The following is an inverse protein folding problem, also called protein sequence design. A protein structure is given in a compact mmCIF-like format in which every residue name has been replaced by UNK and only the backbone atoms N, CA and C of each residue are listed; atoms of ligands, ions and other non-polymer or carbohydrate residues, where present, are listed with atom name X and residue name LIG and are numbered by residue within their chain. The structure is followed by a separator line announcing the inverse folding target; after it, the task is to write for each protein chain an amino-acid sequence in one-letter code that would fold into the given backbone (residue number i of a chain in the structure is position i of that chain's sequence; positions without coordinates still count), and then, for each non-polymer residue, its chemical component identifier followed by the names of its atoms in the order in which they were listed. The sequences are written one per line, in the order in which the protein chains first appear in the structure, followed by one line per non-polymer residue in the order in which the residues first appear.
data_IF_581147195206
#
_entry.id   IF_581147195206
#
_cell.length_a   1.000
_cell.length_b   1.000
_cell.length_c   1.000
_cell.angle_alpha   90.00
_cell.angle_beta   90.00
_cell.angle_gamma   90.00
#
_symmetry.space_group_name_H-M   'P 1'
#
loop_
_entity.id
_entity.type
_entity.pdbx_description
1 polymer ?
#
# COMPACT_ATOMS: atom_id res chain seq x y z
N UNK A 1 40.34 -34.43 -23.84
CA UNK A 1 39.70 -35.29 -23.12
C UNK A 1 37.89 -34.80 -23.78
N UNK A 2 37.18 -35.49 -24.15
CA UNK A 2 36.39 -36.95 -23.90
C UNK A 2 35.37 -36.57 -22.94
N UNK A 3 34.18 -36.66 -22.77
CA UNK A 3 33.41 -37.71 -23.85
C UNK A 3 31.67 -37.58 -23.54
N UNK A 4 30.84 -37.24 -24.55
CA UNK A 4 29.20 -37.60 -24.60
C UNK A 4 29.18 -38.55 -23.80
N UNK A 5 27.51 -38.32 -23.28
CA UNK A 5 26.62 -39.52 -23.37
C UNK A 5 25.33 -38.45 -24.50
N UNK A 6 25.30 -39.49 -25.72
CA UNK A 6 24.60 -39.49 -26.46
C UNK A 6 23.24 -40.44 -26.15
N UNK A 7 21.68 -40.04 -25.99
CA UNK A 7 21.38 -41.16 -26.40
C UNK A 7 20.21 -41.20 -27.21
N UNK A 8 19.85 -41.28 -28.27
CA UNK A 8 18.64 -41.33 -29.81
C UNK A 8 18.40 -42.62 -29.82
N UNK A 9 16.88 -41.88 -30.51
CA UNK A 9 16.17 -42.78 -31.55
C UNK A 9 15.01 -42.87 -30.63
N UNK A 10 13.92 -42.67 -31.73
CA UNK A 10 12.79 -43.34 -31.79
C UNK A 10 11.76 -42.40 -32.66
N UNK A 11 12.53 -41.62 -33.90
CA UNK A 11 11.27 -42.28 -35.32
C UNK A 11 9.71 -42.07 -35.31
N UNK A 12 9.87 -41.07 -36.43
CA UNK A 12 8.33 -40.74 -36.95
C UNK A 12 8.06 -39.30 -37.47
N UNK A 13 8.80 -39.13 -38.16
CA UNK A 13 8.46 -38.03 -39.37
C UNK A 13 7.13 -38.02 -40.27
N UNK A 14 6.17 -37.14 -39.85
CA UNK A 14 5.35 -36.27 -40.69
C UNK A 14 5.18 -35.45 -40.92
N UNK A 15 5.28 -34.86 -42.22
CA UNK A 15 5.61 -33.35 -42.00
C UNK A 15 3.80 -32.80 -42.05
N UNK A 16 3.47 -32.07 -41.09
CA UNK A 16 2.39 -31.48 -41.37
C UNK A 16 2.85 -29.88 -41.13
N UNK A 17 2.81 -29.38 -42.30
CA UNK A 17 2.98 -27.96 -42.37
C UNK A 17 1.92 -26.75 -41.25
N UNK A 18 2.33 -26.82 -40.37
CA UNK A 18 1.93 -25.79 -39.53
C UNK A 18 3.25 -25.23 -39.11
N UNK A 19 3.35 -23.65 -39.70
CA UNK A 19 3.85 -22.50 -39.27
C UNK A 19 3.08 -22.19 -38.00
N UNK A 20 3.60 -22.74 -36.62
CA UNK A 20 3.62 -22.59 -35.09
C UNK A 20 4.44 -21.02 -35.18
N UNK A 21 3.36 -19.93 -35.29
CA UNK A 21 3.82 -18.18 -35.11
C UNK A 21 3.80 -18.22 -33.58
N UNK A 22 5.25 -18.27 -33.65
CA UNK A 22 5.19 -18.13 -32.09
C UNK A 22 4.73 -16.42 -32.10
N UNK A 23 3.68 -16.78 -31.16
CA UNK A 23 2.47 -15.87 -30.39
C UNK A 23 3.46 -15.02 -29.23
N UNK A 24 4.27 -13.95 -29.90
CA UNK A 24 4.83 -13.23 -28.61
C UNK A 24 3.42 -12.74 -28.14
N UNK A 25 3.58 -13.39 -26.66
CA UNK A 25 2.91 -12.45 -25.83
C UNK A 25 3.43 -11.49 -25.71
N UNK A 26 3.97 -10.73 -26.05
CA UNK A 26 3.79 -9.51 -25.81
C UNK A 26 3.26 -8.73 -24.82
N UNK A 27 3.61 -8.46 -23.57
CA UNK A 27 2.84 -8.42 -22.51
C UNK A 27 2.11 -6.45 -22.45
N UNK A 28 1.36 -6.26 -23.18
CA UNK A 28 0.94 -5.33 -23.23
C UNK A 28 0.89 -4.88 -22.17
N UNK A 29 1.95 -3.73 -21.99
CA UNK A 29 1.95 -3.07 -20.24
C UNK A 29 0.35 -2.27 -20.48
N UNK A 30 -0.36 -2.74 -19.30
CA UNK A 30 -1.94 -2.01 -19.95
C UNK A 30 -1.77 -0.57 -19.68
N UNK A 31 -1.80 -0.16 -20.89
CA UNK A 31 -2.17 1.51 -21.36
C UNK A 31 -2.37 2.62 -20.32
N UNK A 32 -2.64 1.77 -18.76
CA UNK A 32 -3.68 2.19 -17.84
C UNK A 32 -3.16 3.15 -16.99
N UNK A 33 -3.79 4.21 -16.23
CA UNK A 33 -3.26 4.87 -15.07
C UNK A 33 -4.58 4.45 -14.29
N UNK A 34 -3.73 3.93 -12.63
CA UNK A 34 -4.70 3.97 -12.23
C UNK A 34 -4.75 4.87 -11.13
N UNK A 35 -5.59 5.02 -10.69
CA UNK A 35 -6.56 6.07 -9.32
C UNK A 35 -6.87 5.62 -8.06
N UNK A 36 -5.63 5.59 -6.95
CA UNK A 36 -6.26 5.18 -5.77
C UNK A 36 -6.33 5.97 -4.76
N UNK A 37 -7.26 5.67 -3.52
CA UNK A 37 -6.91 6.45 -2.67
C UNK A 37 -6.81 6.07 -0.92
N UNK A 38 -6.14 6.77 -0.08
CA UNK A 38 -5.89 6.78 1.23
C UNK A 38 -7.27 7.41 2.06
N UNK A 39 -7.97 6.84 2.73
CA UNK A 39 -8.74 5.49 2.45
C UNK A 39 -9.05 4.97 1.31
N UNK A 40 -8.74 3.77 1.23
CA UNK A 40 -8.84 2.69 -0.14
C UNK A 40 -10.53 2.51 -0.22
N UNK A 41 -10.66 2.29 -1.02
CA UNK A 41 -12.16 2.38 -1.64
C UNK A 41 -13.07 3.97 -1.39
N UNK A 42 -12.71 4.83 -1.35
CA UNK A 42 -13.08 6.00 -1.85
C UNK A 42 -14.31 6.02 -2.44
N UNK A 43 -15.49 5.92 -2.59
CA UNK A 43 -17.11 6.19 -4.04
C UNK A 43 -16.47 7.24 -4.50
N UNK A 44 -16.89 6.83 -5.39
CA UNK A 44 -16.34 8.24 -6.52
C UNK A 44 -17.72 8.46 -8.05
N UNK A 45 -17.77 9.13 -7.70
CA UNK A 45 -18.60 10.23 -9.29
C UNK A 45 -18.15 11.14 -9.78
N UNK A 46 -18.75 11.29 -11.00
CA UNK A 46 -18.20 12.16 -11.99
C UNK A 46 -19.57 13.15 -12.43
N UNK A 47 -19.80 14.30 -11.84
CA UNK A 47 -21.28 14.80 -11.91
C UNK A 47 -22.28 14.24 -11.25
N UNK A 48 -23.41 13.51 -12.23
CA UNK A 48 -24.42 12.98 -11.47
C UNK A 48 -24.35 11.42 -11.49
N UNK A 49 -23.16 11.03 -12.20
CA UNK A 49 -22.80 9.96 -12.52
C UNK A 49 -21.94 8.91 -11.80
N UNK A 50 -22.63 8.33 -11.08
CA UNK A 50 -21.46 6.85 -10.48
C UNK A 50 -20.82 6.63 -11.23
N UNK A 51 -19.46 6.46 -10.46
CA UNK A 51 -17.79 5.79 -11.34
C UNK A 51 -17.36 4.01 -10.46
N UNK A 52 -18.08 4.27 -9.64
CA UNK A 52 -17.68 3.40 -8.56
C UNK A 52 -17.21 3.15 -7.35
N UNK A 53 -16.19 2.79 -7.24
CA UNK A 53 -15.15 2.98 -5.72
C UNK A 53 -13.98 3.01 -6.22
N UNK A 54 -12.49 3.82 -5.51
CA UNK A 54 -11.86 3.21 -6.27
C UNK A 54 -11.07 1.82 -5.66
N UNK A 55 -9.76 1.40 -6.42
CA UNK A 55 -9.11 2.46 -7.61
C UNK A 55 -9.88 2.30 -9.23
N UNK A 56 -9.57 3.58 -9.54
CA UNK A 56 -10.22 3.78 -10.63
C UNK A 56 -9.28 3.63 -11.83
N UNK A 57 -9.62 2.96 -13.14
CA UNK A 57 -8.20 2.78 -14.37
C UNK A 57 -8.59 3.73 -15.38
N UNK A 58 -7.70 4.17 -15.99
CA UNK A 58 -8.30 5.54 -16.93
C UNK A 58 -7.28 5.12 -18.20
N UNK A 59 -7.80 4.58 -19.46
CA UNK A 59 -6.67 4.30 -20.77
C UNK A 59 -6.37 5.72 -21.18
N UNK A 60 -4.89 5.96 -21.76
CA UNK A 60 -4.15 6.60 -22.32
C UNK A 60 -4.35 6.74 -23.19
N UNK A 61 -5.31 5.76 -24.17
CA UNK A 61 -6.01 5.98 -25.81
C UNK A 61 -6.68 7.56 -25.83
N UNK A 62 -6.97 8.60 -25.01
CA UNK A 62 -7.92 9.64 -25.61
C UNK A 62 -7.41 10.42 -24.67
N UNK A 63 -6.05 11.15 -25.03
CA UNK A 63 -5.93 12.49 -24.21
C UNK A 63 -6.30 13.42 -24.51
N UNK A 64 -7.81 13.95 -24.72
CA UNK A 64 -8.25 14.97 -24.79
C UNK A 64 -9.83 14.92 -23.75
N UNK A 65 -9.79 13.74 -23.08
CA UNK A 65 -10.60 13.98 -21.79
C UNK A 65 -10.27 14.19 -20.92
N UNK A 66 -11.62 14.52 -20.00
CA UNK A 66 -11.49 15.18 -18.66
C UNK A 66 -12.47 15.16 -18.09
N UNK A 67 -12.11 14.40 -17.23
CA UNK A 67 -12.78 13.86 -15.70
C UNK A 67 -12.74 14.87 -14.63
N UNK A 68 -13.60 14.88 -14.47
CA UNK A 68 -13.74 15.58 -13.15
C UNK A 68 -14.73 15.19 -11.51
N UNK A 69 -13.60 14.23 -10.90
CA UNK A 69 -14.17 13.31 -10.49
C UNK A 69 -14.43 13.89 -8.42
N UNK A 70 -15.53 13.66 -7.78
CA UNK A 70 -15.47 13.86 -6.65
C UNK A 70 -15.58 12.54 -5.68
N UNK A 71 -14.58 12.55 -4.80
CA UNK A 71 -14.31 11.48 -4.23
C UNK A 71 -14.97 12.01 -2.59
N UNK A 72 -15.37 10.93 -2.03
CA UNK A 72 -15.87 10.63 -0.93
C UNK A 72 -15.45 9.16 -0.18
N UNK A 73 -15.19 9.33 1.06
CA UNK A 73 -15.25 8.42 2.39
C UNK A 73 -15.72 8.75 3.68
N UNK A 74 -16.27 7.68 4.17
CA UNK A 74 -16.66 7.88 5.73
C UNK A 74 -15.70 8.37 6.49
N UNK A 75 -16.10 10.01 7.23
CA UNK A 75 -15.01 10.71 8.06
C UNK A 75 -14.13 10.89 7.57
N UNK A 76 -14.19 11.58 6.32
CA UNK A 76 -12.89 12.26 5.36
C UNK A 76 -13.79 13.34 4.68
N UNK A 77 -13.20 14.42 4.27
CA UNK A 77 -13.70 15.55 3.47
C UNK A 77 -13.48 14.76 2.21
N UNK A 78 -14.72 15.26 1.67
CA UNK A 78 -14.75 14.70 0.11
C UNK A 78 -13.97 15.94 -0.32
N UNK A 79 -13.08 15.20 -1.36
CA UNK A 79 -12.26 16.30 -2.20
C UNK A 79 -12.64 16.02 -4.01
N UNK A 80 -12.25 17.05 -4.63
CA UNK A 80 -11.88 17.03 -5.73
C UNK A 80 -11.13 16.91 -7.13
N UNK A 81 -10.88 16.65 -7.87
CA UNK A 81 -10.19 16.51 -8.80
C UNK A 81 -10.07 16.20 -10.11
N UNK A 82 -9.76 16.77 -10.64
CA UNK A 82 -9.49 16.60 -12.26
C UNK A 82 -8.11 15.71 -12.58
N UNK A 83 -8.92 15.12 -13.44
CA UNK A 83 -7.75 14.03 -14.01
C UNK A 83 -8.54 13.98 -16.06
N UNK A 84 -6.96 14.70 -16.72
CA UNK A 84 -6.90 15.42 -17.81
C UNK A 84 -6.52 13.81 -18.35
N UNK A 85 -6.74 13.63 -19.96
CA UNK A 85 -6.08 12.55 -20.57
C UNK A 85 -4.81 12.81 -20.88
N UNK A 86 -4.21 14.08 -20.87
CA UNK A 86 -2.56 14.50 -20.93
C UNK A 86 -2.25 14.25 -19.27
N UNK A 87 -2.86 13.88 -18.62
CA UNK A 87 -2.52 13.54 -16.84
C UNK A 87 -2.03 11.79 -17.32
N UNK A 88 -3.66 11.28 -18.04
CA UNK A 88 -3.51 10.11 -18.14
C UNK A 88 -2.17 9.49 -18.83
N UNK A 89 -2.20 10.04 -20.19
CA UNK A 89 -0.81 9.65 -21.12
C UNK A 89 0.84 10.14 -20.29
N UNK A 90 0.30 10.83 -19.87
CA UNK A 90 1.88 11.69 -19.01
C UNK A 90 2.56 10.46 -17.63
N UNK A 91 1.69 10.09 -16.71
CA UNK A 91 1.54 9.08 -15.76
C UNK A 91 1.21 7.46 -16.40
N UNK A 92 1.41 7.34 -17.24
CA UNK A 92 0.76 6.21 -18.13
C UNK A 92 1.87 4.63 -17.49
N UNK A 93 1.25 3.96 -16.82
CA UNK A 93 1.69 2.66 -16.31
C UNK A 93 1.36 3.04 -14.82
N UNK A 94 1.37 4.04 -14.14
CA UNK A 94 1.82 4.38 -13.29
C UNK A 94 0.69 4.53 -12.06
N UNK A 95 0.43 4.66 -11.04
CA UNK A 95 -0.36 4.65 -9.69
C UNK A 95 -0.14 5.98 -9.19
N UNK A 96 -1.16 6.69 -9.56
CA UNK A 96 -1.74 7.85 -8.73
C UNK A 96 -2.18 7.47 -7.38
N UNK A 97 -1.91 8.47 -6.41
CA UNK A 97 -2.63 8.33 -5.29
C UNK A 97 -2.73 9.87 -4.49
N UNK A 98 -4.35 9.41 -4.25
CA UNK A 98 -5.01 10.74 -3.49
C UNK A 98 -5.06 10.50 -1.94
N UNK A 99 -4.58 11.06 -1.48
CA UNK A 99 -4.84 11.05 0.20
C UNK A 99 -5.89 12.33 0.59
N UNK A 100 -6.70 11.54 1.13
CA UNK A 100 -8.04 12.51 1.63
C UNK A 100 -7.63 12.59 2.67
N UNK A 101 -8.33 13.75 3.14
CA UNK A 101 -8.25 14.18 4.48
C UNK A 101 -9.13 14.27 5.81
N UNK A 102 -8.68 13.52 6.96
CA UNK A 102 -9.37 13.82 8.21
C UNK A 102 -10.50 14.39 8.43
N UNK A 103 -11.78 13.91 8.64
CA UNK A 103 -13.15 14.89 8.69
C UNK A 103 -12.99 15.85 10.05
N UNK A 104 -11.93 15.34 11.03
CA UNK A 104 -11.21 15.86 12.29
C UNK A 104 -10.08 17.11 11.93
N UNK A 105 -9.63 17.07 10.94
CA UNK A 105 -9.01 18.31 9.84
C UNK A 105 -10.16 19.66 10.02
N UNK A 106 -9.99 20.69 9.82
CA UNK A 106 -10.36 22.12 9.14
C UNK A 106 -10.59 22.04 7.88
N UNK A 107 -11.70 22.22 7.17
CA UNK A 107 -12.03 21.81 5.47
C UNK A 107 -11.01 22.91 5.35
N UNK A 108 -10.73 24.24 5.67
CA UNK A 108 -9.29 24.86 5.03
C UNK A 108 -7.92 24.37 5.02
N UNK A 109 -7.83 23.80 5.62
CA UNK A 109 -6.30 22.89 5.47
C UNK A 109 -5.81 21.93 4.21
N UNK A 110 -5.08 22.28 3.63
CA UNK A 110 -4.59 21.97 2.12
C UNK A 110 -4.47 20.22 2.02
N UNK A 111 -4.97 19.87 0.56
CA UNK A 111 -4.33 18.69 0.18
C UNK A 111 -3.26 17.81 1.45
N UNK A 112 -3.50 16.78 1.18
CA UNK A 112 -2.41 15.74 1.38
C UNK A 112 -1.29 15.55 0.14
N UNK A 113 -0.14 15.76 0.35
CA UNK A 113 0.68 15.66 -0.48
C UNK A 113 1.14 13.61 -0.17
N UNK A 114 0.89 12.89 -0.95
CA UNK A 114 0.86 11.50 -0.94
C UNK A 114 2.71 11.21 -0.20
N UNK A 115 3.91 11.86 -0.35
CA UNK A 115 5.07 12.13 -0.07
C UNK A 115 5.54 12.78 1.14
N UNK A 116 4.40 13.47 1.88
CA UNK A 116 4.54 14.39 2.72
C UNK A 116 4.47 13.15 3.98
N UNK A 117 5.78 13.02 4.50
CA UNK A 117 5.73 12.40 5.66
C UNK A 117 5.17 12.94 7.20
N UNK A 118 5.48 13.96 7.24
CA UNK A 118 5.17 15.21 8.23
C UNK A 118 2.91 15.24 8.71
N UNK A 119 2.64 15.09 7.24
CA UNK A 119 1.27 15.82 6.66
C UNK A 119 0.33 13.66 7.32
N UNK A 120 0.64 13.29 6.16
CA UNK A 120 0.51 11.57 6.48
C UNK A 120 1.07 11.05 7.81
N UNK A 121 2.00 11.59 8.75
CA UNK A 121 2.07 11.02 10.14
C UNK A 121 1.27 11.83 11.29
N UNK A 122 0.91 13.32 10.99
CA UNK A 122 -0.88 13.96 11.42
C UNK A 122 -1.49 13.56 11.07
N UNK A 123 -1.87 12.98 10.00
CA UNK A 123 -3.11 12.49 9.66
C UNK A 123 -3.55 10.95 10.72
N UNK A 124 -2.09 10.03 9.96
CA UNK A 124 -2.37 8.40 10.85
C UNK A 124 -2.60 9.32 12.46
N UNK A 125 -2.24 9.61 12.67
CA UNK A 125 -2.03 10.25 14.63
C UNK A 125 -3.37 10.65 14.76
N UNK A 126 -4.17 11.33 13.84
CA UNK A 126 -5.30 12.10 14.40
C UNK A 126 -6.60 10.96 14.25
N UNK A 127 -6.26 10.06 12.81
CA UNK A 127 -7.40 9.13 13.14
C UNK A 127 -7.11 7.83 14.25
N UNK A 128 -5.77 7.66 14.47
CA UNK A 128 -5.26 6.55 15.75
C UNK A 128 -5.89 7.07 16.66
N UNK A 129 -5.98 8.82 17.45
CA UNK A 129 -6.72 9.11 18.79
C UNK A 129 -8.24 9.35 18.73
N UNK A 130 -8.54 9.28 17.79
CA UNK A 130 -10.13 9.35 17.02
C UNK A 130 -10.50 7.45 17.21
N UNK A 131 -9.74 6.87 17.88
CA UNK A 131 -9.90 5.25 17.67
C UNK A 131 -10.11 4.35 16.70
N UNK A 132 -9.77 5.11 15.31
CA UNK A 132 -10.22 4.86 14.14
C UNK A 132 -8.76 4.18 13.73
N UNK A 133 -8.02 3.21 14.33
CA UNK A 133 -6.95 2.52 14.24
C UNK A 133 -6.84 1.58 12.75
N UNK A 134 -7.97 1.53 12.08
CA UNK A 134 -7.63 0.55 10.93
C UNK A 134 -7.32 1.36 9.89
N UNK A 135 -7.95 2.96 9.43
CA UNK A 135 -7.76 3.99 8.94
C UNK A 135 -6.70 4.32 8.86
N UNK A 136 -5.71 4.57 10.37
CA UNK A 136 -4.90 5.16 10.75
C UNK A 136 -3.55 4.33 10.06
N UNK A 137 -3.81 3.05 9.94
CA UNK A 137 -2.41 2.23 9.91
C UNK A 137 -2.19 2.65 8.32
N UNK A 138 -3.23 3.06 7.22
CA UNK A 138 -3.19 3.08 5.86
C UNK A 138 -2.46 4.24 5.64
N UNK A 139 -2.15 5.42 6.64
CA UNK A 139 -1.85 6.61 6.12
C UNK A 139 0.06 6.54 6.53
N UNK A 140 -0.45 5.69 7.81
CA UNK A 140 1.24 4.81 8.27
C UNK A 140 1.92 3.92 7.56
N UNK A 141 1.33 3.08 6.68
CA UNK A 141 1.62 1.99 5.85
C UNK A 141 1.84 2.98 4.38
N UNK A 142 1.32 4.09 3.79
CA UNK A 142 2.33 4.86 3.15
C UNK A 142 3.42 5.46 3.71
N UNK A 143 3.23 6.11 5.01
CA UNK A 143 4.55 6.35 5.43
C UNK A 143 5.90 5.77 5.21
N UNK A 144 5.72 4.33 5.77
CA UNK A 144 7.15 3.02 5.77
C UNK A 144 6.97 3.09 4.14
N UNK A 145 5.92 3.58 2.82
CA UNK A 145 6.18 3.13 1.55
C UNK A 145 7.47 4.34 1.24
N UNK A 146 6.87 5.24 1.61
CA UNK A 146 7.87 6.65 0.83
C UNK A 146 9.27 6.67 1.88
N UNK A 147 9.48 6.63 3.13
CA UNK A 147 10.26 5.96 3.89
C UNK A 147 10.65 5.44 4.50
N UNK A 148 10.98 3.84 4.23
CA UNK A 148 11.46 2.39 4.80
C UNK A 148 11.49 2.72 6.05
N UNK A 149 12.33 3.75 6.62
CA UNK A 149 13.59 4.04 7.83
C UNK A 149 12.79 4.85 8.77
N UNK A 150 10.95 5.64 8.47
CA UNK A 150 10.69 6.37 9.29
C UNK A 150 10.07 5.53 10.14
N UNK A 151 10.75 5.87 11.47
CA UNK A 151 10.52 5.19 12.85
C UNK A 151 8.73 5.95 13.41
N UNK A 152 8.72 6.86 12.90
CA UNK A 152 7.22 7.45 13.28
C UNK A 152 6.09 6.30 12.61
N UNK A 153 6.30 6.15 11.54
CA UNK A 153 5.67 5.16 10.61
C UNK A 153 5.53 3.63 11.54
N UNK A 154 6.31 2.48 11.90
CA UNK A 154 6.32 1.53 12.68
C UNK A 154 5.95 1.95 13.81
N UNK A 155 6.07 2.85 14.28
CA UNK A 155 5.75 3.16 16.17
C UNK A 155 4.21 3.49 15.61
N UNK A 156 3.82 4.03 14.85
CA UNK A 156 2.34 4.34 15.07
C UNK A 156 1.43 3.11 14.30
N UNK A 157 2.28 2.36 13.87
CA UNK A 157 1.65 1.22 13.51
C UNK A 157 1.45 -0.12 14.31
N UNK A 158 2.28 0.18 15.20
CA UNK A 158 2.65 -0.57 16.24
C UNK A 158 1.27 -0.20 17.57
N UNK A 159 1.30 0.55 17.84
CA UNK A 159 0.40 1.88 18.64
C UNK A 159 -1.23 1.09 18.34
N UNK A 160 -1.51 1.41 16.62
CA UNK A 160 -2.38 0.92 15.88
C UNK A 160 -3.01 -0.08 16.58
N UNK A 161 -2.05 -1.36 16.00
CA UNK A 161 -2.36 -2.35 16.45
C UNK A 161 -2.26 -3.03 17.71
N UNK A 162 -1.46 -2.53 18.43
CA UNK A 162 -2.41 -2.86 20.24
C UNK A 162 -3.36 -2.02 20.32
N UNK A 163 -4.11 -1.09 20.18
CA UNK A 163 -5.09 -0.59 19.91
C UNK A 163 -6.30 -1.37 19.54
N UNK A 164 -6.24 -2.34 18.76
CA UNK A 164 -6.91 -3.42 18.07
C UNK A 164 -6.41 -4.84 18.30
N UNK A 165 -5.79 -5.07 19.65
CA UNK A 165 -5.57 -5.90 20.78
C UNK A 165 -4.71 -7.12 19.70
N UNK A 166 -4.12 -6.62 18.31
CA UNK A 166 -3.30 -7.67 17.63
C UNK A 166 -1.91 -7.84 17.86
N UNK A 167 -1.70 -8.30 18.40
CA UNK A 167 -0.62 -8.44 19.79
C UNK A 167 0.85 -8.89 18.75
N UNK A 168 0.65 -9.83 17.78
CA UNK A 168 1.63 -10.37 16.75
C UNK A 168 1.73 -9.44 15.93
N UNK A 169 1.24 -8.65 15.24
CA UNK A 169 1.79 -7.24 14.28
C UNK A 169 1.95 -5.81 14.81
N UNK A 170 1.64 -5.52 16.46
CA UNK A 170 1.96 -4.86 17.37
C UNK A 170 3.79 -5.02 17.32
N UNK A 171 4.04 -6.08 17.98
CA UNK A 171 4.97 -6.61 18.08
C UNK A 171 6.17 -6.63 16.77
N UNK A 172 5.35 -6.99 15.61
CA UNK A 172 6.30 -6.75 14.96
C UNK A 172 7.02 -5.20 14.15
N UNK A 173 5.70 -4.47 14.37
CA UNK A 173 5.84 -3.18 14.28
C UNK A 173 6.95 -2.32 14.62
N UNK A 174 6.66 -2.54 16.66
CA UNK A 174 7.94 -2.15 17.52
C UNK A 174 9.14 -2.68 17.77
N UNK A 175 9.16 -4.28 16.56
CA UNK A 175 10.69 -4.48 16.25
C UNK A 175 11.28 -3.88 15.49
N UNK A 176 10.10 -3.34 14.29
CA UNK A 176 10.87 -2.29 13.06
C UNK A 176 11.01 -1.36 13.77
N UNK A 177 10.08 -0.23 14.73
CA UNK A 177 10.57 0.63 14.85
C UNK A 177 12.00 0.97 15.83
N UNK A 178 12.04 0.10 16.87
CA UNK A 178 13.50 -0.18 17.30
C UNK A 178 15.17 -0.39 16.37
N UNK A 179 14.73 -1.24 15.49
CA UNK A 179 15.51 -1.44 14.59
C UNK A 179 15.90 -0.16 13.72
N UNK A 180 15.23 0.91 13.22
CA UNK A 180 15.21 1.70 12.78
C UNK A 180 15.31 3.20 13.76
N UNK A 181 15.57 3.05 14.51
CA UNK A 181 15.47 4.44 15.48
C UNK A 181 15.59 3.43 16.80
N UNK A 182 16.83 2.93 17.11
CA UNK A 182 17.31 2.27 18.11
C UNK A 182 17.81 3.31 19.68
N UNK A 183 17.90 4.28 18.79
CA UNK A 183 18.45 5.59 19.72
C UNK A 183 17.22 6.44 20.25
N UNK A 184 16.05 6.36 19.61
CA UNK A 184 14.63 6.93 20.02
C UNK A 184 14.57 7.52 21.50
N UNK A 185 13.85 8.49 22.22
CA UNK A 185 13.97 9.09 22.97
C UNK A 185 13.09 7.81 24.12
N UNK A 186 12.22 7.37 23.39
CA UNK A 186 10.87 6.31 23.71
C UNK A 186 11.48 4.96 23.59
N UNK A 187 12.82 4.91 23.07
CA UNK A 187 12.97 3.24 22.77
C UNK A 187 12.91 2.10 23.62
N UNK A 188 13.82 2.84 25.00
CA UNK A 188 13.42 1.71 26.15
C UNK A 188 12.20 1.60 26.67
N UNK A 189 11.27 2.38 26.38
CA UNK A 189 9.73 2.11 26.97
C UNK A 189 8.84 0.91 25.69
N UNK A 190 9.73 0.73 24.27
CA UNK A 190 9.29 0.05 23.26
C UNK A 190 9.85 -1.12 23.53
N UNK A 191 11.25 -1.18 23.68
CA UNK A 191 12.17 -2.51 24.65
C UNK A 191 11.21 -3.32 25.51
N UNK A 192 10.53 -2.43 26.54
CA UNK A 192 10.02 -3.09 27.68
C UNK A 192 8.21 -3.26 27.26
N UNK A 193 7.99 -2.70 25.77
CA UNK A 193 6.23 -3.63 25.44
C UNK A 193 6.58 -4.88 25.14
N UNK A 194 8.36 -4.71 23.89
CA UNK A 194 8.50 -5.86 22.95
C UNK A 194 8.72 -7.35 24.05
N UNK A 195 9.61 -6.79 24.92
CA UNK A 195 10.54 -7.74 25.89
C UNK A 195 9.16 -8.18 26.64
N UNK A 196 7.95 -7.86 26.84
CA UNK A 196 6.84 -8.38 27.86
C UNK A 196 5.75 -9.35 26.74
N UNK A 197 5.83 -8.52 25.93
CA UNK A 197 4.96 -8.90 24.89
C UNK A 197 5.94 -10.04 24.78
N UNK A 198 7.02 -10.74 24.32
CA UNK A 198 7.70 -11.91 23.65
C UNK A 198 7.40 -13.23 25.26
N UNK A 199 7.16 -12.63 26.52
CA UNK A 199 7.13 -13.51 27.32
C UNK A 199 5.78 -13.56 27.38
N UNK A 200 5.02 -13.35 27.05
CA UNK A 200 3.31 -13.47 26.87
C UNK A 200 3.09 -14.14 25.86
N UNK A 201 3.79 -14.46 25.07
CA UNK A 201 3.95 -15.36 23.89
C UNK A 201 4.02 -16.78 23.69
N UNK A 202 2.64 -17.69 25.04
CA UNK A 202 3.21 -18.82 25.21
C UNK A 202 3.42 -19.79 23.73
N UNK A 203 4.72 -19.83 23.28
CA UNK A 203 5.18 -20.66 22.22
C UNK A 203 4.56 -22.24 22.34
N UNK A 204 3.70 -22.52 21.52
CA UNK A 204 2.99 -23.71 21.05
C UNK A 204 4.06 -25.00 21.60
N UNK A 205 4.66 -25.28 22.72
CA UNK A 205 5.69 -26.54 23.13
C UNK A 205 6.74 -25.65 23.44
N UNK A 206 6.59 -24.84 23.78
CA UNK A 206 8.60 -24.68 24.56
C UNK A 206 8.04 -25.45 26.04
N UNK A 207 8.67 -26.12 26.37
CA UNK A 207 8.93 -26.85 27.98
C UNK A 207 9.36 -25.88 28.71
N UNK A 208 8.95 -25.80 30.07
CA UNK A 208 9.60 -24.91 31.10
C UNK A 208 11.19 -25.02 31.55
N UNK A 209 11.85 -26.37 31.41
CA UNK A 209 12.41 -26.38 31.33
C UNK A 209 13.63 -25.65 30.54
N UNK A 210 13.56 -24.49 30.06
CA UNK A 210 14.82 -24.10 29.18
C UNK A 210 15.17 -22.31 30.02
N UNK A 211 14.89 -22.74 31.53
CA UNK A 211 15.63 -21.20 31.87
C UNK A 211 16.21 -22.10 32.98
#
# INVERSE_FOLDING_TARGET
MLQKVLLVLGLGALACGCTAEKVSLAKVAPPEVILETVPAGALVSEGDKQRGSTPLVFSADDATAIHQLSFKAQGYHAEQMTVSGQDVVQHKGERMLLVLRPDAWAASEAAIDPDDLGRLGRAGTTLSRTDRCPEALQFFKRMAQVDPRSGAAYKGMGICFAKMNKRHEALQAYKSYLLVAPNAPDADKVREIVSRAEGDIDIPGRKPSDL
#
